data_IF_258269951439
#
_entry.id   IF_258269951439
#
_cell.length_a   1.000
_cell.length_b   1.000
_cell.length_c   1.000
_cell.angle_alpha   90.00
_cell.angle_beta   90.00
_cell.angle_gamma   90.00
#
_symmetry.space_group_name_H-M   'P 1'
#
loop_
_entity.id
_entity.type
_entity.pdbx_description
1 polymer ?
#
# COMPACT_ATOMS: atom_id res chain seq x y z
N UNK A 1 -7.09 -32.54 6.22
CA UNK A 1 -5.87 -32.10 6.31
C UNK A 1 -4.96 -31.93 7.40
N UNK A 2 -3.81 -31.97 7.63
CA UNK A 2 -3.13 -32.09 8.77
C UNK A 2 -1.97 -30.94 8.63
N UNK A 3 -1.83 -30.06 9.58
CA UNK A 3 -0.98 -28.76 10.01
C UNK A 3 0.26 -28.93 9.97
N UNK A 4 0.76 -30.62 10.27
CA UNK A 4 1.91 -30.80 10.62
C UNK A 4 2.65 -31.27 9.17
N UNK A 5 1.35 -32.19 8.40
CA UNK A 5 2.28 -32.38 6.75
C UNK A 5 2.37 -31.03 6.12
N UNK A 6 1.59 -30.16 6.20
CA UNK A 6 2.29 -28.87 5.56
C UNK A 6 3.17 -27.50 5.80
N UNK A 7 3.62 -27.99 7.46
CA UNK A 7 4.98 -27.29 7.85
C UNK A 7 5.90 -28.28 7.86
N UNK A 8 6.14 -29.31 7.53
CA UNK A 8 7.14 -30.66 6.93
C UNK A 8 7.33 -30.73 5.17
N UNK A 9 6.31 -30.34 4.87
CA UNK A 9 6.30 -30.14 3.05
C UNK A 9 7.36 -28.86 3.23
N UNK A 10 7.35 -27.76 3.49
CA UNK A 10 7.81 -26.52 3.34
C UNK A 10 9.61 -26.68 4.48
N UNK A 11 9.38 -27.11 5.60
CA UNK A 11 10.66 -27.53 5.72
C UNK A 11 11.76 -28.33 5.26
N UNK A 12 10.98 -29.32 4.32
CA UNK A 12 12.01 -30.21 4.01
C UNK A 12 11.93 -29.33 2.00
N UNK A 13 11.78 -28.61 1.95
CA UNK A 13 11.79 -27.34 0.61
C UNK A 13 11.13 -27.91 -0.67
N UNK A 14 9.97 -28.39 0.12
CA UNK A 14 8.78 -29.25 -0.63
C UNK A 14 7.84 -27.62 -1.28
N UNK A 15 7.17 -27.48 -2.17
CA UNK A 15 6.15 -27.10 -2.84
C UNK A 15 4.65 -27.22 -1.75
N UNK A 16 4.20 -26.01 -1.40
CA UNK A 16 2.47 -26.18 -1.02
C UNK A 16 1.38 -26.54 -2.11
N UNK A 17 0.87 -27.41 -1.84
CA UNK A 17 -0.15 -27.44 -2.99
C UNK A 17 -1.36 -26.39 -2.93
N UNK A 18 -2.27 -26.11 -3.84
CA UNK A 18 -3.33 -24.89 -3.80
C UNK A 18 -4.05 -25.10 -2.17
N UNK A 19 -4.53 -26.61 -2.39
CA UNK A 19 -5.29 -27.22 -1.11
C UNK A 19 -4.54 -27.03 0.33
N UNK A 20 -3.45 -26.95 0.67
CA UNK A 20 -3.15 -26.88 1.65
C UNK A 20 -2.77 -25.64 2.04
N UNK A 21 -2.63 -24.61 0.92
CA UNK A 21 -2.46 -23.35 1.24
C UNK A 21 -3.85 -22.88 1.68
N UNK A 22 -4.98 -23.01 0.73
CA UNK A 22 -5.93 -22.55 1.08
C UNK A 22 -6.65 -23.18 2.70
N UNK A 23 -6.41 -23.95 3.00
CA UNK A 23 -6.85 -24.92 4.45
C UNK A 23 -6.00 -24.33 5.44
N UNK A 24 -4.70 -23.82 5.53
CA UNK A 24 -4.13 -23.47 6.34
C UNK A 24 -4.42 -22.06 6.49
N UNK A 25 -4.67 -20.91 5.95
CA UNK A 25 -5.13 -20.46 5.84
C UNK A 25 -6.91 -19.81 6.60
N UNK A 26 -7.34 -20.60 6.28
CA UNK A 26 -8.70 -20.93 6.32
C UNK A 26 -8.84 -21.26 8.09
N UNK A 27 -7.91 -22.72 8.12
CA UNK A 27 -8.07 -22.98 9.52
C UNK A 27 -6.99 -22.04 10.80
N UNK A 28 -6.46 -21.48 10.30
CA UNK A 28 -5.15 -20.21 10.81
C UNK A 28 -6.69 -19.07 11.32
N UNK A 29 -7.06 -18.69 10.32
CA UNK A 29 -8.10 -17.72 10.32
C UNK A 29 -9.12 -17.99 11.56
N UNK A 30 -9.68 -19.61 11.51
CA UNK A 30 -10.76 -19.59 12.44
C UNK A 30 -10.12 -20.23 13.65
N UNK A 31 -8.57 -20.30 14.12
CA UNK A 31 -8.50 -20.40 14.76
C UNK A 31 -7.92 -22.26 15.14
N UNK A 32 -8.06 -22.80 14.23
CA UNK A 32 -8.33 -24.11 14.22
C UNK A 32 -6.74 -24.61 14.27
N UNK A 33 -5.81 -23.74 13.42
CA UNK A 33 -4.31 -23.83 14.00
C UNK A 33 -4.06 -22.93 14.72
N UNK A 34 -3.04 -23.45 15.67
CA UNK A 34 -2.63 -22.70 16.95
C UNK A 34 -1.17 -21.65 15.98
N UNK A 35 -1.03 -20.66 16.63
CA UNK A 35 0.24 -19.51 16.93
C UNK A 35 1.34 -20.35 16.63
N UNK A 36 1.77 -21.77 17.45
CA UNK A 36 3.27 -21.82 17.60
C UNK A 36 3.51 -22.72 15.66
N UNK A 37 2.11 -23.42 15.67
CA UNK A 37 2.11 -23.97 14.24
C UNK A 37 2.18 -22.87 13.38
N UNK A 38 1.61 -22.08 12.99
CA UNK A 38 1.78 -20.85 12.04
C UNK A 38 3.16 -20.61 12.43
N UNK A 39 3.40 -20.19 13.23
CA UNK A 39 4.58 -19.59 13.48
C UNK A 39 6.36 -20.76 12.88
N UNK A 40 6.15 -21.81 13.28
CA UNK A 40 7.10 -22.80 12.55
C UNK A 40 6.78 -23.23 10.90
N UNK A 41 5.55 -22.94 10.34
CA UNK A 41 4.79 -22.66 9.09
C UNK A 41 6.04 -21.08 8.63
N UNK A 42 5.78 -20.49 8.93
CA UNK A 42 6.15 -18.82 8.68
C UNK A 42 7.66 -19.09 8.66
N UNK A 43 8.35 -19.66 9.88
CA UNK A 43 9.84 -19.63 9.93
C UNK A 43 10.45 -20.77 8.70
N UNK A 44 9.54 -21.50 8.49
CA UNK A 44 9.75 -22.45 7.67
C UNK A 44 9.69 -21.70 6.00
N UNK A 45 8.96 -21.22 5.93
CA UNK A 45 8.97 -20.43 4.35
C UNK A 45 10.07 -19.26 4.57
N UNK A 46 10.27 -18.42 5.73
CA UNK A 46 11.60 -17.39 5.56
C UNK A 46 12.74 -18.14 5.25
N UNK A 47 12.68 -19.35 5.54
CA UNK A 47 14.30 -20.05 5.07
C UNK A 47 14.50 -20.97 4.13
N UNK A 48 13.15 -21.02 3.44
CA UNK A 48 13.12 -21.85 2.05
C UNK A 48 12.49 -21.22 0.84
N UNK A 49 11.72 -19.90 1.54
CA UNK A 49 10.88 -19.56 0.00
C UNK A 49 9.39 -19.76 -0.35
N UNK A 50 8.97 -19.47 -1.17
CA UNK A 50 7.92 -19.61 -1.84
C UNK A 50 7.98 -19.44 -3.39
N UNK A 51 7.69 -20.49 -4.07
CA UNK A 51 7.79 -20.03 -5.36
C UNK A 51 6.34 -19.35 -5.55
N UNK A 52 6.35 -18.56 -7.39
CA UNK A 52 5.58 -17.55 -7.65
C UNK A 52 3.88 -18.09 -7.56
N UNK A 53 3.45 -19.62 -7.91
CA UNK A 53 2.40 -20.08 -7.72
C UNK A 53 1.93 -19.87 -6.01
N UNK A 54 2.86 -20.14 -5.15
CA UNK A 54 2.80 -20.27 -4.06
C UNK A 54 2.06 -18.93 -3.30
N UNK A 55 3.08 -18.31 -3.80
CA UNK A 55 2.64 -16.64 -3.11
C UNK A 55 1.57 -15.90 -3.52
N UNK A 56 1.13 -16.66 -5.03
CA UNK A 56 -0.41 -16.05 -5.42
C UNK A 56 -1.28 -16.70 -4.95
N UNK A 57 -1.16 -18.08 -4.88
CA UNK A 57 -2.60 -18.72 -3.71
C UNK A 57 -2.47 -18.15 -2.67
N UNK A 58 -1.45 -18.06 -1.83
CA UNK A 58 -1.18 -17.56 -0.67
C UNK A 58 -1.95 -16.53 -0.49
N UNK A 59 -1.64 -15.37 -1.48
CA UNK A 59 -2.30 -13.92 -1.41
C UNK A 59 -3.77 -13.82 -1.57
N UNK A 60 -4.08 -15.01 -2.54
CA UNK A 60 -5.81 -15.05 -3.35
C UNK A 60 -5.94 -15.46 -1.81
N UNK A 61 -5.89 -16.59 -0.75
CA UNK A 61 -6.58 -17.37 -0.03
C UNK A 61 -6.89 -16.14 1.56
N UNK A 62 -5.87 -15.40 1.49
CA UNK A 62 -5.94 -14.12 2.53
C UNK A 62 -6.58 -12.71 1.83
N UNK A 63 -7.20 -12.68 1.03
CA UNK A 63 -8.12 -12.16 0.33
C UNK A 63 -9.53 -12.72 0.28
N UNK A 64 -9.56 -13.70 0.37
CA UNK A 64 -10.67 -14.51 0.14
C UNK A 64 -11.30 -15.21 1.73
N UNK A 65 -10.15 -14.50 2.79
CA UNK A 65 -10.53 -15.01 4.23
C UNK A 65 -11.41 -13.33 4.92
N UNK A 66 -11.60 -12.77 3.86
CA UNK A 66 -12.47 -11.20 4.48
C UNK A 66 -13.38 -11.10 3.22
N UNK A 67 -13.74 -10.07 3.40
CA UNK A 67 -14.56 -8.67 2.70
C UNK A 67 -13.50 -8.02 1.80
N UNK A 68 -14.21 -7.93 0.11
CA UNK A 68 -13.98 -6.42 -0.65
C UNK A 68 -14.28 -5.50 -0.62
N UNK A 69 -14.13 -4.54 -0.65
CA UNK A 69 -13.93 -3.17 -0.93
C UNK A 69 -15.19 -2.73 -2.27
N UNK A 70 -15.99 -2.00 -2.87
CA UNK A 70 -16.35 -1.63 -4.16
C UNK A 70 -16.66 -0.39 -4.40
N UNK A 71 -15.85 0.33 -4.80
CA UNK A 71 -16.22 1.66 -5.43
C UNK A 71 -16.63 2.10 -6.84
N UNK A 72 -17.53 1.20 -7.34
CA UNK A 72 -18.48 1.34 -8.75
C UNK A 72 -19.16 2.30 -8.40
N UNK A 73 -19.47 2.86 -7.34
CA UNK A 73 -20.49 4.07 -7.68
C UNK A 73 -19.97 4.96 -7.29
N UNK A 74 -18.42 5.29 -7.64
CA UNK A 74 -17.70 6.93 -7.63
C UNK A 74 -17.76 6.94 -8.65
N UNK A 75 -17.95 8.66 -9.56
CA UNK A 75 -17.94 9.04 -10.61
C UNK A 75 -16.47 8.90 -11.46
N UNK A 76 -15.58 8.52 -10.20
CA UNK A 76 -13.99 9.33 -10.42
C UNK A 76 -13.44 7.75 -10.50
N UNK A 77 -12.12 7.64 -11.30
CA UNK A 77 -11.18 6.04 -11.59
C UNK A 77 -10.47 6.22 -9.77
N UNK A 78 -10.40 5.42 -9.37
CA UNK A 78 -9.60 5.00 -8.30
C UNK A 78 -8.39 4.46 -8.46
N UNK A 79 -7.21 5.45 -8.02
CA UNK A 79 -6.00 4.73 -7.52
C UNK A 79 -5.57 5.22 -6.11
N UNK A 80 -4.36 4.01 -5.92
CA UNK A 80 -4.04 4.08 -4.87
C UNK A 80 -2.60 4.11 -4.26
N UNK A 81 -2.03 4.03 -2.99
CA UNK A 81 -0.37 4.32 -2.99
C UNK A 81 0.09 3.07 -2.11
N UNK A 82 0.62 1.92 -1.85
CA UNK A 82 1.74 1.94 -0.57
C UNK A 82 2.83 1.94 -0.29
N UNK A 83 3.52 2.38 0.58
CA UNK A 83 4.62 2.59 0.94
C UNK A 83 4.92 1.18 1.69
N UNK A 84 6.34 0.48 1.44
CA UNK A 84 7.18 -0.17 2.25
C UNK A 84 7.32 0.47 3.41
N UNK A 85 7.50 1.66 3.65
CA UNK A 85 7.80 2.33 5.11
C UNK A 85 9.25 2.78 5.42
N UNK A 86 9.58 3.82 5.81
CA UNK A 86 11.11 4.33 5.98
C UNK A 86 10.34 5.67 7.41
N UNK A 87 11.73 5.97 7.87
CA UNK A 87 12.00 7.17 8.64
C UNK A 87 11.85 8.54 8.46
N UNK A 88 10.86 9.19 8.14
CA UNK A 88 10.19 10.18 7.93
C UNK A 88 9.51 10.06 6.78
N UNK A 89 8.62 8.88 6.26
CA UNK A 89 7.93 9.07 5.23
C UNK A 89 6.39 9.32 5.34
N UNK A 90 6.50 10.57 4.82
CA UNK A 90 5.27 11.45 5.10
C UNK A 90 4.41 11.54 3.66
N UNK A 91 4.97 10.78 2.32
CA UNK A 91 4.63 11.65 1.38
C UNK A 91 2.79 10.72 1.29
N UNK A 92 2.20 9.88 1.59
CA UNK A 92 1.06 9.64 1.68
C UNK A 92 0.38 10.75 2.04
N UNK A 93 0.33 11.58 3.05
CA UNK A 93 -0.25 12.79 3.23
C UNK A 93 -0.18 14.19 2.34
N UNK A 94 0.73 14.40 1.87
CA UNK A 94 0.51 15.37 0.98
C UNK A 94 -0.17 14.93 -0.59
N UNK A 95 0.15 13.39 -0.85
CA UNK A 95 0.09 12.75 -2.36
C UNK A 95 -1.44 12.47 -2.51
N UNK A 96 -2.10 11.79 -1.09
CA UNK A 96 -3.75 12.06 -1.88
C UNK A 96 -4.35 12.79 -1.80
N UNK A 97 -4.30 14.35 -1.39
CA UNK A 97 -4.92 15.63 -1.78
C UNK A 97 -4.50 16.02 -2.92
N UNK A 98 -3.30 15.85 -3.50
CA UNK A 98 -2.85 15.97 -4.72
C UNK A 98 -3.01 15.48 -5.84
N UNK A 99 -3.53 14.34 -5.65
CA UNK A 99 -3.95 13.16 -6.98
C UNK A 99 -5.85 13.27 -7.17
N UNK A 100 -5.92 13.27 -5.88
CA UNK A 100 -7.82 14.16 -5.66
C UNK A 100 -7.52 15.41 -6.49
N UNK A 101 -6.95 16.13 -6.43
CA UNK A 101 -7.43 17.75 -6.94
C UNK A 101 -7.32 17.27 -8.80
N UNK A 102 -6.36 16.61 -8.97
CA UNK A 102 -5.73 15.71 -9.78
C UNK A 102 -7.23 15.16 -10.80
N UNK A 103 -8.55 14.67 -10.34
CA UNK A 103 -9.74 13.95 -10.70
C UNK A 103 -9.85 12.23 -10.23
N UNK A 104 -8.49 11.49 -9.57
CA UNK A 104 -8.69 10.34 -9.28
C UNK A 104 -9.25 10.19 -7.95
N UNK A 105 -10.34 9.27 -7.42
CA UNK A 105 -10.67 8.97 -6.03
C UNK A 105 -9.39 8.20 -5.36
N UNK A 106 -8.90 8.75 -3.93
CA UNK A 106 -7.75 7.64 -3.55
C UNK A 106 -8.01 7.44 -2.06
N UNK A 107 -8.81 6.25 -2.11
CA UNK A 107 -8.91 5.58 -0.84
C UNK A 107 -8.10 4.78 -0.09
N UNK A 108 -7.35 5.82 0.50
CA UNK A 108 -5.64 5.09 0.86
C UNK A 108 -6.03 4.29 2.71
N UNK A 109 -5.92 2.98 1.72
CA UNK A 109 -5.77 2.41 3.72
C UNK A 109 -4.59 2.25 4.38
N UNK A 110 -4.10 3.04 5.58
CA UNK A 110 -3.22 2.90 5.93
C UNK A 110 -3.34 2.13 7.39
N UNK A 111 -1.68 1.97 7.77
CA UNK A 111 -1.38 1.06 8.97
C UNK A 111 -0.89 2.08 10.24
N UNK A 112 -0.69 1.70 11.39
CA UNK A 112 0.62 2.06 12.51
C UNK A 112 1.63 1.80 11.97
N UNK A 113 2.53 2.49 13.03
CA UNK A 113 4.19 2.43 12.42
C UNK A 113 4.76 1.16 13.31
N UNK A 114 5.62 0.49 12.24
CA UNK A 114 6.43 -0.44 12.81
C UNK A 114 7.44 -0.22 13.34
N UNK A 115 8.44 -0.90 14.35
CA UNK A 115 9.85 -0.58 14.89
C UNK A 115 10.02 0.90 14.82
N UNK A 116 11.13 1.34 14.03
CA UNK A 116 11.70 2.16 14.39
C UNK A 116 10.59 2.91 13.51
N UNK A 117 9.74 2.69 12.97
CA UNK A 117 9.35 3.88 11.61
C UNK A 117 7.69 3.98 12.29
N UNK A 118 7.38 5.68 12.27
CA UNK A 118 5.53 6.16 12.44
C UNK A 118 4.77 5.85 11.39
N UNK A 119 3.88 5.65 11.51
CA UNK A 119 2.67 5.11 10.69
C UNK A 119 1.92 6.12 10.21
N UNK A 120 1.20 6.31 9.07
CA UNK A 120 0.30 7.47 8.61
C UNK A 120 -0.68 8.12 9.82
N UNK A 121 -0.99 6.62 10.25
CA UNK A 121 -2.63 6.99 10.93
C UNK A 121 -2.13 7.77 12.40
N UNK A 122 -0.44 7.03 12.57
CA UNK A 122 -0.16 8.08 14.05
C UNK A 122 -0.35 9.15 13.90
N UNK A 123 0.57 9.59 12.84
CA UNK A 123 0.63 11.01 11.55
C UNK A 123 -0.69 11.88 12.31
N UNK A 124 -1.62 11.22 11.90
CA UNK A 124 -2.64 12.01 11.95
C UNK A 124 -3.36 12.12 12.91
N UNK A 125 -3.16 11.11 13.75
CA UNK A 125 -4.01 11.48 14.96
C UNK A 125 -3.73 12.98 15.87
N UNK A 126 -2.43 13.70 15.50
CA UNK A 126 -1.67 14.92 15.41
C UNK A 126 -2.76 15.76 15.40
N UNK A 127 -3.79 15.38 14.74
CA UNK A 127 -4.88 16.22 14.15
C UNK A 127 -5.86 16.34 14.90
N UNK A 128 -6.16 17.47 15.88
CA UNK A 128 -7.70 17.32 16.70
C UNK A 128 -9.17 17.22 15.82
N UNK A 129 -9.38 15.82 16.10
CA UNK A 129 -10.23 15.02 16.23
C UNK A 129 -10.77 14.72 14.88
N UNK A 130 -9.54 14.10 14.02
CA UNK A 130 -9.31 13.36 13.08
C UNK A 130 -9.78 11.84 13.88
N UNK A 131 -10.37 10.50 12.94
CA UNK A 131 -10.92 9.07 13.32
C UNK A 131 -9.85 8.38 12.19
N UNK A 132 -9.06 7.79 13.11
CA UNK A 132 -8.13 6.74 12.04
C UNK A 132 -9.63 5.64 11.55
N UNK A 133 -10.82 5.00 12.60
CA UNK A 133 -11.64 3.86 12.15
C UNK A 133 -12.75 5.10 11.71
N UNK A 134 -12.87 4.54 10.35
CA UNK A 134 -13.99 5.11 9.46
C UNK A 134 -15.38 3.58 9.04
N UNK A 135 -16.44 3.75 9.53
CA UNK A 135 -17.54 2.75 8.67
C UNK A 135 -17.31 3.06 6.72
N UNK A 136 -17.62 1.72 5.96
CA UNK A 136 -17.49 1.58 4.78
C UNK A 136 -18.17 2.99 4.20
N UNK A 137 -19.19 3.62 4.77
CA UNK A 137 -20.80 4.41 4.38
C UNK A 137 -19.89 5.88 4.19
N UNK A 138 -18.74 6.18 5.58
CA UNK A 138 -18.64 7.32 5.87
C UNK A 138 -17.29 7.50 5.14
N UNK A 139 -16.55 6.35 4.89
CA UNK A 139 -15.64 6.36 3.94
C UNK A 139 -15.58 6.77 2.20
N UNK A 140 -16.88 6.13 1.85
CA UNK A 140 -17.18 6.15 0.40
C UNK A 140 -17.97 8.06 0.26
N UNK A 141 -18.73 8.36 1.72
CA UNK A 141 -19.09 9.82 1.19
C UNK A 141 -18.00 10.83 1.55
N UNK A 142 -16.33 10.55 2.25
CA UNK A 142 -15.67 11.08 2.20
C UNK A 142 -15.33 11.58 0.87
N UNK A 143 -14.63 10.27 0.12
CA UNK A 143 -14.56 10.12 -1.18
C UNK A 143 -15.15 10.79 -2.38
N UNK A 144 -16.41 10.61 -1.94
CA UNK A 144 -17.31 11.31 -3.25
C UNK A 144 -17.13 12.78 -2.82
N UNK A 145 -17.47 13.23 -1.57
CA UNK A 145 -17.21 14.78 -1.86
C UNK A 145 -15.72 15.54 -1.86
N UNK A 146 -14.91 14.75 -1.65
CA UNK A 146 -12.71 15.44 -1.65
C UNK A 146 -12.63 14.87 -2.20
N UNK A 147 -12.48 13.56 -2.75
CA UNK A 147 -11.93 12.66 -3.30
C UNK A 147 -10.75 11.78 -2.58
N UNK A 148 -10.36 12.33 -1.45
CA UNK A 148 -9.24 11.56 -0.64
C UNK A 148 -9.91 11.13 0.81
N UNK A 149 -9.28 10.11 1.01
CA UNK A 149 -9.50 9.25 2.33
C UNK A 149 -7.95 8.58 3.24
N UNK A 150 -8.01 9.36 4.39
CA UNK A 150 -6.70 8.54 4.64
C UNK A 150 -7.36 7.66 6.02
N UNK A 151 -7.63 6.27 5.99
CA UNK A 151 -8.32 5.86 7.18
C UNK A 151 -7.51 4.39 7.26
N UNK A 152 -7.72 3.93 8.41
CA UNK A 152 -7.64 2.12 8.84
C UNK A 152 -8.16 1.30 8.15
N UNK A 153 -7.59 -0.04 7.85
CA UNK A 153 -8.04 -0.96 7.06
C UNK A 153 -9.68 -1.47 8.57
N UNK A 154 -10.82 -1.67 7.87
CA UNK A 154 -11.50 -2.66 8.77
C UNK A 154 -11.21 -3.82 9.10
N UNK A 155 -11.73 -4.27 9.88
CA UNK A 155 -11.43 -5.54 10.70
C UNK A 155 -12.19 -7.07 9.75
N UNK A 156 -13.02 -6.33 8.45
CA UNK A 156 -13.34 -7.47 7.71
C UNK A 156 -12.46 -7.38 6.55
N UNK A 157 -11.41 -6.69 6.23
CA UNK A 157 -10.25 -6.83 4.99
C UNK A 157 -9.15 -7.60 5.59
N UNK A 158 -9.26 -8.58 4.49
CA UNK A 158 -8.04 -9.95 4.65
C UNK A 158 -7.52 -9.93 6.47
N UNK A 159 -8.22 -10.44 7.32
CA UNK A 159 -8.56 -10.85 8.31
C UNK A 159 -7.49 -11.59 8.78
N UNK A 160 -7.33 -12.67 7.75
CA UNK A 160 -6.21 -13.84 7.88
C UNK A 160 -4.64 -13.24 7.76
N UNK A 161 -4.79 -12.00 7.11
CA UNK A 161 -3.69 -11.13 7.42
C UNK A 161 -2.96 -10.48 8.27
N UNK A 162 -4.36 -10.05 9.00
CA UNK A 162 -3.92 -9.46 10.18
C UNK A 162 -3.67 -10.27 11.49
N UNK A 163 -3.64 -11.51 11.54
CA UNK A 163 -4.02 -12.53 12.54
C UNK A 163 -1.92 -12.24 12.33
N UNK A 164 -1.95 -13.11 10.72
CA UNK A 164 -0.59 -13.47 10.48
C UNK A 164 0.68 -12.35 11.19
N UNK A 165 0.18 -11.08 10.07
CA UNK A 165 1.47 -9.99 10.79
C UNK A 165 1.48 -9.22 12.05
N UNK A 166 0.63 -10.04 13.00
CA UNK A 166 0.56 -9.93 14.32
C UNK A 166 1.68 -10.83 15.10
N UNK A 167 1.54 -12.01 14.51
CA UNK A 167 2.43 -13.13 14.55
C UNK A 167 3.76 -13.42 14.20
N UNK A 168 4.24 -12.57 13.17
CA UNK A 168 5.18 -12.49 12.20
C UNK A 168 6.46 -11.48 12.43
N UNK A 169 5.63 -9.96 13.90
CA UNK A 169 6.13 -9.07 14.41
C UNK A 169 7.01 -10.18 15.59
N UNK A 170 6.33 -10.65 15.95
CA UNK A 170 6.99 -11.72 17.67
C UNK A 170 7.51 -12.60 17.43
N UNK A 171 7.74 -12.78 16.30
CA UNK A 171 8.48 -14.71 15.70
C UNK A 171 9.97 -14.01 15.10
N UNK A 172 10.21 -13.02 14.60
CA UNK A 172 11.19 -12.47 13.63
C UNK A 172 11.07 -12.92 12.09
N UNK A 173 10.19 -13.30 11.80
CA UNK A 173 9.69 -13.70 10.50
C UNK A 173 9.11 -12.37 9.26
N UNK A 174 8.94 -11.21 9.99
CA UNK A 174 8.77 -10.25 9.08
C UNK A 174 9.55 -9.86 7.89
N UNK A 175 10.92 -9.90 7.73
CA UNK A 175 11.58 -10.06 6.57
C UNK A 175 11.60 -11.32 5.60
N UNK A 176 10.69 -12.30 5.60
CA UNK A 176 10.27 -13.15 4.24
C UNK A 176 9.36 -11.95 2.96
N UNK A 177 10.89 -11.51 2.40
CA UNK A 177 9.91 -11.68 0.92
C UNK A 177 8.33 -11.67 0.39
N UNK A 178 8.04 -13.48 0.34
CA UNK A 178 7.07 -13.66 -0.13
C UNK A 178 5.85 -13.35 0.60
N UNK A 179 6.00 -13.38 2.24
CA UNK A 179 4.85 -13.22 3.23
C UNK A 179 4.57 -11.43 3.10
N UNK A 180 6.05 -10.55 3.16
CA UNK A 180 5.90 -9.29 2.75
C UNK A 180 4.59 -9.14 1.64
N UNK A 181 5.51 -9.45 0.31
CA UNK A 181 4.66 -9.18 -0.87
C UNK A 181 2.71 -9.78 -0.77
N UNK A 182 2.54 -10.74 0.05
CA UNK A 182 1.07 -11.11 0.18
C UNK A 182 0.51 -10.35 1.07
N UNK A 183 1.13 -10.10 2.68
CA UNK A 183 0.63 -9.14 3.51
C UNK A 183 0.08 -7.61 2.84
N UNK A 184 0.63 -7.17 1.62
CA UNK A 184 0.91 -5.67 1.38
C UNK A 184 -0.31 -6.09 0.05
N UNK A 185 -0.28 -6.75 -0.69
CA UNK A 185 -1.15 -7.12 -1.68
C UNK A 185 -2.57 -7.86 -1.81
N UNK A 186 -2.42 -8.72 -0.62
CA UNK A 186 -3.65 -8.68 0.09
C UNK A 186 -4.52 -7.88 0.78
N UNK A 187 -4.43 -7.11 0.83
CA UNK A 187 -5.17 -5.80 1.15
C UNK A 187 -5.13 -5.04 0.22
N UNK A 188 -4.31 -4.63 -0.58
CA UNK A 188 -4.68 -3.80 -1.47
C UNK A 188 -5.51 -4.23 -3.02
N UNK A 189 -5.48 -5.32 -2.71
CA UNK A 189 -5.86 -6.11 -3.98
C UNK A 189 -7.73 -6.47 -3.54
N UNK A 190 -8.00 -6.64 -1.69
CA UNK A 190 -9.25 -6.47 -1.53
C UNK A 190 -9.88 -5.04 -1.25
N UNK A 191 -9.02 -3.89 -1.12
CA UNK A 191 -9.62 -2.79 -1.16
C UNK A 191 -10.03 -2.40 -2.48
N UNK A 192 -10.00 -2.92 -3.79
CA UNK A 192 -10.61 -2.91 -4.88
C UNK A 192 -10.48 -1.45 -6.07
N UNK A 193 -9.42 -1.49 -5.55
CA UNK A 193 -8.68 0.23 -6.01
C UNK A 193 -8.34 -0.33 -7.78
N UNK A 194 -8.74 0.91 -8.68
CA UNK A 194 -8.61 0.06 -10.15
C UNK A 194 -7.18 0.56 -10.44
N UNK A 195 -6.28 1.21 -9.39
CA UNK A 195 -4.55 0.86 -9.68
C UNK A 195 -4.38 1.34 -8.52
N UNK A 196 -2.62 0.64 -8.71
CA UNK A 196 -2.12 0.83 -7.48
C UNK A 196 -0.91 1.26 -7.81
N UNK A 197 0.08 2.26 -6.91
CA UNK A 197 1.41 2.37 -6.58
C UNK A 197 2.47 1.78 -5.86
N UNK A 198 3.23 1.60 -6.02
CA UNK A 198 4.39 0.59 -4.73
C UNK A 198 5.27 1.63 -4.80
N UNK A 199 5.75 1.83 -3.58
CA UNK A 199 6.74 2.71 -3.33
C UNK A 199 7.19 1.83 -2.43
N UNK A 200 8.51 1.09 -3.19
CA UNK A 200 9.33 0.39 -2.36
C UNK A 200 10.62 1.00 -1.86
N UNK A 201 10.36 1.66 -0.57
CA UNK A 201 12.01 1.59 -0.17
C UNK A 201 13.24 1.06 0.18
N UNK A 202 14.25 1.50 -0.35
CA UNK A 202 15.35 0.78 -0.02
C UNK A 202 16.30 1.77 0.36
N UNK A 203 17.29 1.53 1.38
CA UNK A 203 18.55 1.91 2.45
C UNK A 203 18.32 1.64 3.88
N UNK A 204 19.22 2.15 4.47
CA UNK A 204 19.38 2.14 6.10
C UNK A 204 17.83 2.61 6.83
N UNK A 205 17.35 3.40 6.15
CA UNK A 205 15.88 3.85 7.24
C UNK A 205 15.01 3.04 6.42
N UNK A 206 15.04 1.97 5.50
CA UNK A 206 13.92 1.15 5.21
C UNK A 206 14.40 -0.12 5.93
N UNK A 207 12.72 -1.19 5.55
CA UNK A 207 13.33 -2.47 5.67
C UNK A 207 13.96 -3.06 4.66
N UNK A 208 13.91 -2.65 3.28
CA UNK A 208 14.73 -3.43 2.13
C UNK A 208 16.22 -2.81 2.58
N UNK A 209 17.51 -3.57 2.43
CA UNK A 209 18.11 -2.59 3.22
C UNK A 209 19.10 -2.73 1.59
N UNK A 210 19.01 -4.07 0.94
CA UNK A 210 19.72 -4.01 -0.73
C UNK A 210 18.65 -4.18 -1.53
N UNK A 211 19.30 -3.16 -2.73
CA UNK A 211 18.35 -2.97 -4.72
C UNK A 211 18.07 -4.10 -4.62
N UNK A 212 18.74 -5.71 -4.76
CA UNK A 212 18.32 -6.72 -5.15
C UNK A 212 17.23 -7.49 -4.56
N UNK A 213 16.46 -7.27 -3.41
CA UNK A 213 15.77 -7.49 -2.46
C UNK A 213 14.83 -6.45 -2.75
N UNK A 214 14.59 -5.72 -2.75
CA UNK A 214 14.13 -4.53 -3.11
C UNK A 214 12.79 -4.64 -4.76
N UNK A 215 13.77 -4.56 -5.26
CA UNK A 215 13.47 -5.50 -7.05
C UNK A 215 12.70 -6.54 -7.01
N UNK A 216 12.94 -7.98 -6.14
CA UNK A 216 12.38 -9.02 -6.04
C UNK A 216 11.14 -8.91 -5.39
N UNK A 217 10.81 -7.97 -4.36
CA UNK A 217 9.76 -7.20 -3.60
C UNK A 217 8.85 -6.95 -4.55
N UNK A 218 9.94 -5.74 -5.46
CA UNK A 218 8.81 -4.98 -6.16
C UNK A 218 8.00 -5.73 -7.37
N UNK A 219 9.00 -6.66 -7.82
CA UNK A 219 8.26 -7.25 -8.93
C UNK A 219 7.49 -8.49 -8.76
N UNK A 220 7.44 -9.55 -7.67
CA UNK A 220 6.72 -10.28 -6.98
C UNK A 220 5.43 -9.43 -6.93
N UNK A 221 5.03 -8.07 -6.07
CA UNK A 221 4.18 -7.45 -5.83
C UNK A 221 3.47 -7.00 -7.12
N UNK A 222 4.25 -5.97 -7.96
CA UNK A 222 3.33 -6.26 -9.48
C UNK A 222 2.66 -7.11 -10.31
N UNK A 223 3.44 -7.87 -10.10
CA UNK A 223 2.94 -9.58 -10.58
C UNK A 223 1.83 -9.72 -10.26
N UNK A 224 1.69 -10.01 -8.66
CA UNK A 224 0.22 -10.34 -8.15
C UNK A 224 -0.82 -9.30 -8.53
N UNK A 225 -0.80 -7.97 -8.34
CA UNK A 225 -1.74 -7.02 -8.91
C UNK A 225 -1.66 -7.19 -10.20
N UNK A 226 -1.09 -7.23 -11.40
CA UNK A 226 -1.05 -7.62 -12.34
C UNK A 226 -2.55 -9.16 -12.65
N UNK A 227 -1.50 -9.67 -11.85
CA UNK A 227 -2.62 -11.14 -11.94
C UNK A 227 -3.73 -10.96 -11.44
N UNK A 228 -4.16 -10.29 -11.06
CA UNK A 228 -5.43 -10.16 -10.09
C UNK A 228 -6.38 -8.72 -10.59
N UNK A 229 -5.86 -8.65 -12.24
CA UNK A 229 -6.60 -6.96 -12.79
C UNK A 229 -5.90 -5.97 -12.18
N UNK A 230 -5.14 -5.61 -11.04
CA UNK A 230 -5.06 -4.77 -11.04
C UNK A 230 -4.09 -3.77 -11.33
N UNK A 231 -4.25 -2.62 -12.13
CA UNK A 231 -2.74 -1.90 -12.79
C UNK A 231 -1.95 -1.57 -12.07
N UNK A 232 -0.78 -2.13 -11.75
CA UNK A 232 0.23 -1.65 -10.82
C UNK A 232 1.46 -1.57 -11.12
N UNK A 233 2.32 -0.55 -10.31
CA UNK A 233 3.50 -0.01 -10.81
C UNK A 233 4.00 0.12 -9.85
N UNK A 234 5.48 -0.32 -9.51
CA UNK A 234 5.98 0.60 -8.71
C UNK A 234 7.80 1.14 -8.67
N UNK A 235 7.60 2.15 -7.89
CA UNK A 235 8.87 3.11 -8.18
C UNK A 235 9.77 2.25 -6.61
N UNK A 236 11.23 2.11 -6.62
CA UNK A 236 12.35 2.15 -6.05
C UNK A 236 12.77 3.35 -5.41
N UNK A 237 13.09 3.41 -4.45
CA UNK A 237 12.96 4.83 -3.84
C UNK A 237 14.43 5.22 -2.87
N UNK A 238 14.67 6.06 -3.03
CA UNK A 238 16.02 5.90 -1.82
C UNK A 238 15.56 6.47 -0.59
N UNK A 239 15.45 5.43 0.85
CA UNK A 239 15.16 5.80 2.38
C UNK A 239 16.44 5.60 3.15
N UNK A 240 17.93 5.77 2.52
CA UNK A 240 19.23 5.70 3.20
C UNK A 240 19.36 7.35 3.95
N UNK A 241 18.32 7.80 3.49
CA UNK A 241 18.06 9.46 4.96
C UNK A 241 16.77 9.72 4.66
N UNK A 242 16.55 10.11 6.12
CA UNK A 242 14.78 10.35 6.34
C UNK A 242 14.51 11.29 5.49
N UNK A 243 12.97 11.45 4.92
CA UNK A 243 12.78 12.23 4.25
C UNK A 243 12.07 13.55 4.73
N UNK A 244 12.55 14.70 3.99
CA UNK A 244 12.34 15.98 4.45
C UNK A 244 13.45 16.48 5.56
N UNK A 245 12.77 17.50 6.49
CA UNK A 245 13.49 18.10 7.01
C UNK A 245 13.00 17.96 8.91
N UNK A 246 11.79 16.73 9.04
CA UNK A 246 11.67 16.54 9.98
C UNK A 246 10.75 14.53 10.12
N UNK A 247 11.05 14.26 11.85
CA UNK A 247 10.49 13.53 11.64
C UNK A 247 9.81 13.16 13.13
N UNK A 248 8.80 12.70 13.24
CA UNK A 248 7.88 12.83 14.61
C UNK A 248 6.40 13.04 13.70
N UNK A 249 5.46 12.67 14.64
CA UNK A 249 4.12 12.57 14.11
C UNK A 249 3.27 14.09 13.34
N UNK A 250 3.19 14.92 14.59
CA UNK A 250 2.66 16.43 14.20
C UNK A 250 3.73 17.33 13.50
N UNK A 251 5.16 16.76 13.79
CA UNK A 251 5.76 17.81 12.92
C UNK A 251 5.96 17.27 11.22
N UNK A 252 5.59 15.90 10.68
CA UNK A 252 5.62 15.87 9.53
C UNK A 252 4.17 15.75 8.62
N UNK A 253 3.19 16.29 9.66
CA UNK A 253 1.79 16.88 9.30
C UNK A 253 2.20 18.19 8.84
N UNK A 254 3.03 19.24 9.68
CA UNK A 254 3.40 20.77 9.33
C UNK A 254 3.95 20.19 8.10
N UNK A 255 5.06 19.83 7.82
CA UNK A 255 5.62 19.73 6.87
C UNK A 255 5.06 18.97 5.51
N UNK A 256 4.15 18.53 5.62
CA UNK A 256 3.02 17.98 4.40
C UNK A 256 2.29 19.10 4.23
N UNK A 257 1.83 20.16 5.12
CA UNK A 257 0.62 20.84 4.64
C UNK A 257 1.64 22.16 3.95
N UNK A 258 3.28 22.38 4.20
CA UNK A 258 3.72 23.11 3.97
C UNK A 258 4.17 22.77 2.51
N UNK A 259 4.18 21.43 1.94
CA UNK A 259 4.67 21.36 0.91
C UNK A 259 2.97 21.27 0.23
N UNK A 260 1.89 21.24 0.29
CA UNK A 260 0.94 21.47 -0.22
C UNK A 260 0.35 22.99 -0.58
N UNK A 261 0.96 24.06 0.44
CA UNK A 261 0.98 24.88 0.34
C UNK A 261 2.10 25.57 -0.73
N UNK A 262 2.74 24.65 -1.35
CA UNK A 262 3.67 25.14 -2.31
C UNK A 262 5.22 25.34 -1.62
N UNK A 263 5.38 24.97 -0.73
CA UNK A 263 6.83 25.08 -0.22
C UNK A 263 7.51 23.39 0.27
N UNK A 264 7.87 23.72 1.32
CA UNK A 264 8.51 22.38 1.66
C UNK A 264 9.75 21.75 1.28
N UNK A 265 10.50 20.71 1.47
CA UNK A 265 11.73 19.86 1.28
C UNK A 265 11.51 19.77 -0.01
N UNK A 266 13.01 19.77 -0.84
CA UNK A 266 12.48 19.34 -2.03
C UNK A 266 12.48 18.23 -2.69
N UNK A 267 13.05 17.00 -1.63
CA UNK A 267 12.71 15.59 -1.87
C UNK A 267 11.44 15.51 -1.47
N UNK A 268 10.95 15.70 -0.17
CA UNK A 268 9.61 15.58 -0.70
C UNK A 268 8.74 15.66 -1.65
N UNK A 269 8.71 17.15 -2.10
CA UNK A 269 8.09 17.55 -3.36
C UNK A 269 8.43 16.61 -4.54
N UNK A 270 9.38 16.35 -4.72
CA UNK A 270 9.94 15.73 -6.14
C UNK A 270 9.46 14.05 -6.02
N UNK A 271 9.65 13.72 -4.62
CA UNK A 271 8.86 12.30 -4.79
C UNK A 271 7.30 12.28 -4.97
N UNK A 272 6.78 13.39 -3.79
CA UNK A 272 5.15 13.24 -3.80
C UNK A 272 4.77 13.46 -5.65
N UNK A 273 5.68 14.36 -6.42
CA UNK A 273 4.93 14.75 -7.52
C UNK A 273 5.41 13.12 -8.83
N UNK A 274 6.63 12.50 -8.19
CA UNK A 274 7.13 11.45 -9.30
C UNK A 274 5.61 10.24 -8.96
N UNK A 275 5.55 9.72 -7.59
CA UNK A 275 4.53 8.62 -7.24
C UNK A 275 2.74 9.69 -7.55
N UNK A 276 2.70 10.92 -7.65
CA UNK A 276 1.16 11.34 -7.96
C UNK A 276 1.25 11.23 -9.78
N UNK A 277 2.59 11.52 -10.64
CA UNK A 277 2.55 11.39 -12.73
C UNK A 277 1.83 9.26 -12.32
N UNK A 278 2.88 8.55 -11.31
CA UNK A 278 2.43 7.10 -11.59
C UNK A 278 0.47 6.86 -12.07
N UNK A 279 -0.04 7.06 -10.13
CA UNK A 279 -0.50 6.97 -9.93
C UNK A 279 -2.28 7.93 -11.00
N UNK A 280 -1.77 8.98 -11.40
CA UNK A 280 -2.19 9.69 -12.54
C UNK A 280 -2.76 8.24 -13.58
N UNK A 281 -1.47 8.64 -14.55
CA UNK A 281 -1.03 7.70 -15.61
C UNK A 281 -1.87 6.57 -15.28
N UNK A 282 -1.82 5.59 -14.46
CA UNK A 282 -1.96 4.08 -13.32
C UNK A 282 -3.91 4.42 -13.49
N UNK A 283 -4.31 5.33 -13.64
CA UNK A 283 -6.03 5.70 -12.87
C UNK A 283 -6.62 5.25 -14.39
N UNK A 284 -7.25 4.43 -14.48
CA UNK A 284 -7.96 4.46 -15.79
C UNK A 284 -8.93 4.96 -15.99
N UNK A 285 -8.67 5.73 -17.45
CA UNK A 285 -9.48 6.68 -18.06
C UNK A 285 -10.88 6.35 -17.55
N UNK A 286 -11.98 7.29 -17.25
CA UNK A 286 -12.99 7.47 -16.94
C UNK A 286 -14.33 6.76 -17.62
N UNK A 287 -14.55 6.10 -17.35
CA UNK A 287 -15.58 4.64 -18.05
C UNK A 287 -16.71 5.60 -18.34
N UNK A 288 -16.26 5.88 -19.98
CA UNK A 288 -17.60 6.39 -20.52
C UNK A 288 -18.43 5.67 -20.58
N UNK A 289 -19.85 6.02 -20.04
CA UNK A 289 -21.13 5.12 -20.11
C UNK A 289 -21.20 4.37 -21.03
N UNK A 290 -21.35 3.31 -22.09
CA UNK A 290 -21.13 2.35 -22.88
C UNK A 290 -20.00 1.84 -23.57
N UNK A 291 -18.58 1.64 -23.02
CA UNK A 291 -17.93 0.91 -23.75
C UNK A 291 -17.50 -0.41 -22.74
N UNK A 292 -17.53 -1.63 -23.74
CA UNK A 292 -17.73 -2.90 -23.41
C UNK A 292 -16.48 -3.20 -23.44
N UNK A 293 -15.74 -3.90 -22.61
CA UNK A 293 -14.40 -4.89 -21.80
C UNK A 293 -13.86 -5.34 -22.92
N UNK A 294 -13.18 -5.11 -23.41
CA UNK A 294 -12.14 -5.30 -24.48
C UNK A 294 -10.68 -4.74 -24.80
N UNK A 295 -9.95 -4.61 -23.47
CA UNK A 295 -8.60 -4.43 -23.63
C UNK A 295 -7.41 -5.25 -22.86
N UNK A 296 -7.00 -5.87 -23.18
CA UNK A 296 -5.79 -6.83 -22.61
C UNK A 296 -4.93 -5.48 -21.67
N UNK A 297 -5.21 -5.96 -20.33
CA UNK A 297 -3.75 -5.48 -19.29
C UNK A 297 -2.61 -5.45 -19.78
N UNK A 298 -2.08 -4.44 -20.36
CA UNK A 298 -0.28 -4.57 -20.46
C UNK A 298 0.26 -4.19 -19.43
N UNK A 299 1.31 -4.63 -19.08
CA UNK A 299 3.06 -4.56 -18.74
C UNK A 299 2.67 -4.00 -17.37
N UNK A 300 3.00 -4.55 -16.34
CA UNK A 300 3.35 -4.06 -14.97
C UNK A 300 4.79 -3.58 -14.66
N UNK A 301 5.26 -2.65 -14.52
CA UNK A 301 6.41 -2.05 -14.39
C UNK A 301 7.01 -1.63 -13.03
N UNK A 302 8.63 -1.68 -12.77
CA UNK A 302 9.07 -1.47 -12.15
C UNK A 302 10.30 -0.38 -12.54
N UNK A 303 10.12 0.62 -11.84
CA UNK A 303 10.95 1.64 -11.99
C UNK A 303 11.79 1.99 -10.95
N UNK A 304 13.24 2.19 -11.28
CA UNK A 304 14.14 3.15 -10.35
C UNK A 304 14.22 4.21 -10.66
N UNK A 305 14.15 5.45 -9.23
CA UNK A 305 14.23 7.39 -9.34
C UNK A 305 15.75 6.87 -8.61
N UNK A 306 16.34 7.37 -9.90
CA UNK A 306 17.84 7.76 -9.65
C UNK A 306 17.47 9.12 -9.73
N UNK A 307 18.54 10.04 -8.78
CA UNK A 307 18.85 11.55 -8.85
C UNK A 307 19.44 12.06 -10.12
N UNK A 308 19.31 12.01 -11.11
CA UNK A 308 19.79 12.86 -12.52
C UNK A 308 19.25 12.46 -13.69
N UNK A 309 18.45 11.54 -13.65
CA UNK A 309 17.75 11.04 -15.25
C UNK A 309 16.71 12.13 -15.41
N UNK A 310 16.93 12.91 -16.65
CA UNK A 310 15.68 13.86 -17.41
C UNK A 310 14.26 13.12 -17.56
N UNK A 311 13.20 13.93 -16.96
CA UNK A 311 12.27 13.86 -17.01
C UNK A 311 11.62 14.13 -18.64
N UNK A 312 11.23 12.89 -19.38
CA UNK A 312 10.10 13.41 -20.37
C UNK A 312 8.92 13.95 -20.34
N UNK A 313 8.75 15.42 -20.90
CA UNK A 313 7.34 15.79 -20.71
C UNK A 313 6.14 14.72 -21.26
N UNK A 314 5.21 14.67 -20.13
CA UNK A 314 4.08 14.08 -20.63
C UNK A 314 2.57 14.53 -19.66
N UNK A 315 1.50 15.11 -19.88
CA UNK A 315 0.56 16.10 -19.88
C UNK A 315 0.72 16.59 -18.41
N UNK A 316 1.12 17.90 -17.90
CA UNK A 316 1.05 18.52 -16.59
C UNK A 316 -0.27 18.28 -16.18
N UNK A 317 0.14 17.86 -14.51
CA UNK A 317 -1.27 18.02 -13.49
C UNK A 317 -0.13 19.38 -13.22
N UNK A 318 -1.15 20.19 -13.38
CA UNK A 318 -0.56 21.76 -12.87
C UNK A 318 -1.01 21.40 -11.10
N UNK A 319 0.20 21.50 -10.38
CA UNK A 319 0.25 22.14 -8.78
C UNK A 319 -1.16 23.09 -8.60
N UNK A 320 -1.91 23.47 -7.86
CA UNK A 320 -2.54 24.22 -7.91
C UNK A 320 -2.35 25.48 -7.36
N UNK A 321 -2.60 26.51 -8.01
CA UNK A 321 -1.60 27.85 -7.54
C UNK A 321 -2.35 28.34 -6.32
N UNK A 322 -1.41 29.07 -4.98
CA UNK A 322 -1.28 29.08 -3.93
C UNK A 322 -2.75 30.42 -3.28
N UNK A 323 -3.62 30.56 -4.41
CA UNK A 323 -4.48 31.44 -4.49
C UNK A 323 -6.11 31.31 -3.81
N UNK A 324 -6.33 30.08 -3.72
CA UNK A 324 -7.64 29.72 -2.88
C UNK A 324 -7.54 28.88 -1.69
N UNK A 325 -6.41 28.20 -1.35
CA UNK A 325 -6.68 28.40 0.48
C UNK A 325 -6.38 29.50 1.37
N UNK A 326 -6.26 30.42 0.98
CA UNK A 326 -5.68 31.94 2.19
C UNK A 326 -6.98 32.44 2.60
N UNK A 327 -8.36 32.21 1.98
CA UNK A 327 -9.03 33.08 2.73
C UNK A 327 -10.47 32.51 2.52
N UNK A 328 -10.23 31.46 4.10
CA UNK A 328 -11.60 31.33 4.71
C UNK A 328 -11.09 32.05 6.14
N UNK A 329 -11.00 33.11 6.25
CA UNK A 329 -10.66 33.71 7.71
C UNK A 329 -12.13 33.65 8.17
N UNK A 330 -11.86 33.04 10.00
CA UNK A 330 -12.77 32.71 10.59
C UNK A 330 -13.45 34.26 10.84
N UNK A 331 -14.53 33.92 10.73
CA UNK A 331 -15.50 35.67 11.56
C UNK A 331 -15.39 35.43 12.90
N UNK A 332 -14.52 36.87 13.38
CA UNK A 332 -14.51 36.99 15.16
C UNK A 332 -15.61 36.94 15.99
N UNK A 333 -15.94 36.71 16.57
CA UNK A 333 -16.65 36.88 18.06
C UNK A 333 -16.53 35.80 19.13
#
# INVERSE_FOLDING_TARGET
MDVISVIRTKRDRGELSDEQIDWVIDAYTRGAVADEQMSALAMAILLNGMNRKEIARWTAAMIASGERMNFSSLSRPTSDKHSTGGVGDKITLPLGPLVAACGAAVPQLSGRGLGHTGGTLDKLEAIPGWRALLSNEEMLNVLDGVGSVICAAGDGLAPADKKLYALRDVTGTVEAIPLIASSIMSKKIAEGTGSLVLDVKVGTGAFMKNLDDARELASTMVELGTDSGVRTVALLTDMSTPLGLTAGNALEVRESVEVLAGGGPADVVELTLALAREMHDAAPEGRRPGEGAGRRLGDGRVASHDRGAGVTRTRSCRWPASSTWSRRRRPAS
#
